data_IF_324390030253
#
_entry.id   IF_324390030253
#
_cell.length_a   1.000
_cell.length_b   1.000
_cell.length_c   1.000
_cell.angle_alpha   90.00
_cell.angle_beta   90.00
_cell.angle_gamma   90.00
#
_symmetry.space_group_name_H-M   'P 1'
#
loop_
_entity.id
_entity.type
_entity.pdbx_description
1 polymer ?
#
# COMPACT_ATOMS: atom_id res chain seq x y z
N UNK A 1 -2.42 -18.99 16.88
CA UNK A 1 -2.45 -17.97 15.46
C UNK A 1 -0.72 -17.34 14.73
N UNK A 2 0.22 -18.35 14.84
CA UNK A 2 1.33 -17.74 14.60
C UNK A 2 1.89 -18.20 12.74
N UNK A 3 0.87 -18.65 12.04
CA UNK A 3 1.49 -19.26 10.71
C UNK A 3 0.89 -17.94 9.56
N UNK A 4 0.33 -16.76 9.92
CA UNK A 4 0.15 -16.01 9.44
C UNK A 4 1.53 -14.58 9.25
N UNK A 5 2.17 -14.60 10.01
CA UNK A 5 3.51 -13.74 10.18
C UNK A 5 4.39 -14.19 9.42
N UNK A 6 4.81 -15.44 9.17
CA UNK A 6 5.64 -15.81 8.97
C UNK A 6 5.95 -15.63 7.26
N UNK A 7 4.21 -16.22 6.68
CA UNK A 7 4.09 -15.75 5.02
C UNK A 7 4.41 -14.46 4.85
N UNK A 8 3.53 -13.51 5.41
CA UNK A 8 4.03 -12.00 5.06
C UNK A 8 4.98 -11.30 5.25
N UNK A 9 6.27 -11.93 6.28
CA UNK A 9 7.79 -11.74 6.21
C UNK A 9 8.23 -12.05 4.59
N UNK A 10 7.82 -13.67 4.06
CA UNK A 10 8.51 -14.13 2.62
C UNK A 10 7.90 -13.31 1.80
N UNK A 11 6.59 -12.37 1.42
CA UNK A 11 6.23 -11.87 0.85
C UNK A 11 6.85 -10.62 0.49
N UNK A 12 7.26 -10.07 1.26
CA UNK A 12 8.13 -8.74 2.26
C UNK A 12 9.55 -8.74 1.20
N UNK A 13 9.90 -9.85 1.89
CA UNK A 13 11.95 -10.50 1.44
C UNK A 13 11.64 -10.29 -0.21
N UNK A 14 10.54 -11.49 -0.55
CA UNK A 14 10.47 -11.61 -2.18
C UNK A 14 10.71 -10.20 -3.28
N UNK A 15 9.79 -9.10 -2.58
CA UNK A 15 9.52 -7.96 -3.25
C UNK A 15 10.56 -7.11 -2.93
N UNK A 16 11.25 -6.99 -1.81
CA UNK A 16 12.35 -6.04 -1.73
C UNK A 16 13.81 -6.82 -2.41
N UNK A 17 13.59 -7.89 -2.29
CA UNK A 17 14.84 -8.83 -3.24
C UNK A 17 14.49 -8.70 -4.79
N UNK A 18 13.21 -8.43 -4.83
CA UNK A 18 12.91 -8.00 -6.88
C UNK A 18 13.48 -6.53 -7.16
N UNK A 19 13.04 -5.66 -6.04
CA UNK A 19 13.05 -4.41 -6.43
C UNK A 19 15.09 -3.90 -6.15
N UNK A 20 15.90 -5.19 -5.37
CA UNK A 20 17.26 -4.74 -5.14
C UNK A 20 17.65 -4.98 -6.86
N UNK A 21 17.41 -6.57 -7.22
CA UNK A 21 17.63 -6.85 -8.67
C UNK A 21 17.22 -5.44 -9.21
N UNK A 22 16.38 -5.22 -9.60
CA UNK A 22 15.72 -4.52 -10.66
C UNK A 22 16.76 -3.27 -10.40
N UNK A 23 16.58 -2.78 -9.23
CA UNK A 23 17.93 -0.98 -9.06
C UNK A 23 19.27 -1.74 -9.79
N UNK A 24 19.86 -3.12 -9.27
CA UNK A 24 21.04 -3.39 -9.77
C UNK A 24 21.20 -3.38 -11.42
N UNK A 25 20.23 -3.98 -12.06
CA UNK A 25 20.04 -3.95 -13.60
C UNK A 25 20.32 -2.59 -14.34
N UNK A 26 19.00 -1.69 -13.45
CA UNK A 26 19.13 -0.38 -14.28
C UNK A 26 20.30 0.39 -13.85
N UNK A 27 20.88 0.11 -12.71
CA UNK A 27 22.66 0.71 -12.20
C UNK A 27 23.34 0.09 -13.49
N UNK A 28 23.37 -1.32 -13.48
CA UNK A 28 23.91 -1.74 -14.65
C UNK A 28 23.99 -1.30 -16.38
N UNK A 29 22.78 -1.05 -16.16
CA UNK A 29 22.27 -0.69 -18.35
C UNK A 29 22.80 0.79 -18.03
N UNK A 30 22.72 1.81 -16.79
CA UNK A 30 23.11 2.93 -16.77
C UNK A 30 24.66 2.95 -16.73
N UNK A 31 25.66 2.23 -16.28
CA UNK A 31 26.32 2.24 -16.45
C UNK A 31 27.24 1.45 -17.63
N UNK A 32 26.73 0.73 -18.28
CA UNK A 32 27.39 0.33 -19.70
C UNK A 32 26.88 1.19 -20.70
N UNK A 33 25.24 2.19 -20.75
CA UNK A 33 25.20 3.14 -21.41
C UNK A 33 26.36 4.43 -21.19
N UNK A 34 27.04 4.74 -20.14
CA UNK A 34 27.51 5.79 -19.70
C UNK A 34 29.02 5.22 -20.13
N UNK A 35 29.38 4.13 -19.63
CA UNK A 35 31.02 3.43 -20.46
C UNK A 35 30.99 3.88 -21.87
N UNK A 36 29.73 3.24 -22.99
CA UNK A 36 29.95 3.63 -24.37
C UNK A 36 29.49 4.68 -24.89
N UNK A 37 28.66 5.77 -24.04
CA UNK A 37 28.95 7.04 -24.86
C UNK A 37 30.03 8.13 -24.00
N UNK A 38 30.94 7.60 -23.12
CA UNK A 38 32.20 7.86 -22.87
C UNK A 38 33.10 7.08 -23.87
N UNK A 39 33.27 5.92 -24.45
CA UNK A 39 33.90 5.71 -25.46
C UNK A 39 34.02 6.44 -26.60
N UNK A 40 32.53 6.41 -27.20
CA UNK A 40 31.72 7.28 -28.11
C UNK A 40 32.36 8.69 -28.22
N UNK A 41 32.13 9.64 -27.07
CA UNK A 41 32.28 10.59 -27.12
C UNK A 41 34.12 10.87 -27.02
N UNK A 42 35.01 9.71 -26.50
CA UNK A 42 36.49 9.96 -26.74
C UNK A 42 36.66 9.68 -28.15
N UNK A 43 35.62 8.98 -28.69
CA UNK A 43 36.71 8.39 -30.41
C UNK A 43 36.07 9.84 -31.02
N UNK A 44 35.08 10.31 -30.93
CA UNK A 44 34.07 11.45 -31.58
C UNK A 44 35.05 12.81 -30.96
N UNK A 45 35.74 13.30 -30.04
CA UNK A 45 35.34 14.33 -29.19
C UNK A 45 37.19 14.54 -29.10
N UNK A 46 38.12 13.37 -29.19
CA UNK A 46 39.50 13.60 -29.37
C UNK A 46 40.25 14.89 -29.56
N UNK A 47 39.64 15.52 -30.65
CA UNK A 47 39.96 16.88 -31.35
C UNK A 47 39.69 17.26 -30.48
N UNK A 48 38.43 17.73 -30.07
CA UNK A 48 37.76 18.97 -29.53
C UNK A 48 38.14 18.72 -27.63
N UNK A 49 38.56 17.70 -27.18
CA UNK A 49 38.25 17.42 -25.42
C UNK A 49 39.57 18.08 -25.39
N UNK A 50 40.85 18.25 -25.77
CA UNK A 50 41.73 18.38 -25.77
C UNK A 50 41.54 19.75 -25.09
N UNK A 51 41.11 20.91 -25.45
CA UNK A 51 40.67 21.86 -25.16
C UNK A 51 39.73 22.62 -24.28
N UNK A 52 39.05 21.83 -23.61
CA UNK A 52 38.67 22.07 -22.23
C UNK A 52 38.57 21.66 -21.36
N UNK A 53 38.66 22.66 -20.03
CA UNK A 53 39.69 22.61 -18.96
C UNK A 53 38.49 21.77 -18.16
N UNK A 54 39.38 20.63 -17.75
CA UNK A 54 39.19 19.23 -16.70
C UNK A 54 38.19 19.68 -15.64
N UNK A 55 38.25 21.20 -14.87
CA UNK A 55 37.02 21.67 -14.05
C UNK A 55 35.81 21.18 -14.52
N UNK A 56 35.13 21.86 -15.73
CA UNK A 56 34.23 21.63 -16.08
C UNK A 56 33.17 20.24 -15.96
N UNK A 57 34.06 19.47 -16.59
CA UNK A 57 33.79 17.52 -16.75
C UNK A 57 33.32 17.02 -15.27
N UNK A 58 33.97 17.44 -14.59
CA UNK A 58 34.01 17.07 -12.72
C UNK A 58 32.57 17.47 -12.11
N UNK A 59 32.29 18.88 -13.05
CA UNK A 59 30.76 19.12 -11.86
C UNK A 59 30.10 18.22 -12.49
N UNK A 60 29.60 18.11 -14.11
CA UNK A 60 28.54 17.45 -14.83
C UNK A 60 28.53 16.28 -14.31
N UNK A 61 29.30 15.25 -13.70
CA UNK A 61 29.33 13.76 -13.85
C UNK A 61 28.91 14.42 -12.20
N UNK A 62 29.39 14.92 -11.23
CA UNK A 62 28.52 14.96 -9.59
C UNK A 62 27.14 14.87 -9.78
N UNK A 63 26.90 15.75 -10.62
CA UNK A 63 25.40 16.56 -10.83
C UNK A 63 24.52 15.30 -11.19
N UNK A 64 25.14 14.77 -12.14
CA UNK A 64 24.03 13.83 -12.83
C UNK A 64 24.31 12.51 -11.58
N UNK A 65 25.23 12.27 -10.62
CA UNK A 65 25.18 10.77 -9.61
C UNK A 65 24.21 11.22 -8.84
N UNK A 66 24.45 12.67 -8.23
CA UNK A 66 23.15 13.25 -7.54
C UNK A 66 21.86 13.32 -7.77
N UNK A 67 21.63 13.23 -9.16
CA UNK A 67 20.40 13.33 -9.44
C UNK A 67 20.07 11.78 -9.34
N UNK A 68 20.47 10.57 -9.85
CA UNK A 68 20.60 9.52 -9.59
C UNK A 68 19.89 8.96 -8.32
N UNK A 69 20.77 9.49 -7.47
CA UNK A 69 20.47 9.22 -6.22
C UNK A 69 19.02 9.78 -5.65
N UNK A 70 19.02 10.87 -6.02
CA UNK A 70 17.52 12.03 -5.86
C UNK A 70 16.72 11.02 -5.80
N UNK A 71 16.94 10.41 -7.33
CA UNK A 71 15.65 9.77 -8.00
C UNK A 71 15.67 8.25 -7.55
N UNK A 72 16.48 7.78 -7.14
CA UNK A 72 16.19 6.40 -6.27
C UNK A 72 15.38 6.97 -5.14
N UNK A 73 15.67 7.53 -4.15
CA UNK A 73 15.17 8.09 -2.89
C UNK A 73 14.08 8.06 -3.01
N UNK A 74 13.78 9.24 -3.71
CA UNK A 74 12.12 9.26 -4.28
C UNK A 74 11.27 7.87 -4.44
N UNK A 75 11.32 7.20 -5.51
CA UNK A 75 11.30 6.05 -5.59
C UNK A 75 10.96 5.27 -4.57
N UNK A 76 11.84 4.79 -3.48
CA UNK A 76 11.52 4.16 -2.10
C UNK A 76 10.46 5.07 -1.40
N UNK A 77 10.71 6.05 -1.36
CA UNK A 77 9.57 6.76 -0.67
C UNK A 77 8.08 6.54 -1.24
N UNK A 78 8.07 6.63 -2.41
CA UNK A 78 6.79 6.63 -3.04
C UNK A 78 5.83 5.07 -2.63
N UNK A 79 7.24 3.88 -2.79
CA UNK A 79 6.75 2.48 -2.36
C UNK A 79 6.25 2.27 -0.82
N UNK A 80 6.79 3.37 -0.31
CA UNK A 80 6.97 3.28 1.25
C UNK A 80 5.28 4.21 1.42
N UNK A 81 4.95 4.56 0.78
CA UNK A 81 4.15 5.67 1.05
C UNK A 81 2.80 5.11 0.18
N UNK A 82 2.90 4.05 -0.75
CA UNK A 82 1.72 3.39 -1.29
C UNK A 82 1.31 1.65 -0.51
N UNK A 83 2.83 1.88 0.22
CA UNK A 83 2.87 0.48 0.91
C UNK A 83 1.89 0.62 2.26
N UNK A 84 1.87 1.94 2.90
CA UNK A 84 1.40 2.70 4.09
C UNK A 84 -0.30 2.88 3.90
N UNK A 85 -0.15 3.19 2.79
CA UNK A 85 -2.04 3.54 1.99
C UNK A 85 -2.62 2.52 1.67
N UNK A 86 -2.00 1.11 0.86
CA UNK A 86 -2.17 0.21 0.12
C UNK A 86 -3.25 -0.33 1.53
N UNK A 87 -4.30 -0.48 1.45
CA UNK A 87 -5.88 -0.53 2.53
C UNK A 87 -5.83 -2.17 1.99
N UNK A 88 -5.22 -3.16 2.40
CA UNK A 88 -5.43 -4.66 2.03
C UNK A 88 -6.69 -5.02 2.11
N UNK A 89 -7.58 -5.14 0.94
CA UNK A 89 -9.32 -5.99 0.51
C UNK A 89 -8.96 -7.22 0.59
N UNK A 90 -10.01 -7.95 1.66
CA UNK A 90 -9.60 -9.14 2.61
C UNK A 90 -10.57 -9.83 1.13
N UNK A 91 -11.21 -11.26 1.25
CA UNK A 91 -11.60 -11.74 0.13
C UNK A 91 -13.18 -11.64 0.56
N UNK A 92 -13.80 -10.78 1.51
CA UNK A 92 -15.06 -10.12 1.17
C UNK A 92 -15.07 -9.16 0.84
N UNK A 93 -14.28 -8.18 0.28
CA UNK A 93 -14.26 -6.73 -0.28
C UNK A 93 -14.17 -5.62 0.94
N UNK A 94 -13.86 -6.44 2.29
CA UNK A 94 -13.46 -5.30 3.24
C UNK A 94 -11.96 -4.76 3.45
N UNK A 95 -11.90 -3.47 3.35
CA UNK A 95 -10.80 -2.73 4.00
C UNK A 95 -10.33 -2.80 5.19
N UNK A 96 -8.77 -2.45 5.76
CA UNK A 96 -8.95 -1.97 7.40
C UNK A 96 -10.05 -0.86 8.05
N UNK A 97 -9.91 0.49 6.40
CA UNK A 97 -10.22 1.71 6.67
C UNK A 97 -11.76 1.48 6.90
N UNK A 98 -12.61 0.35 5.83
CA UNK A 98 -14.01 0.29 5.79
C UNK A 98 -14.61 -0.41 6.97
N UNK A 99 -13.91 -1.47 7.05
CA UNK A 99 -14.13 -2.38 8.61
C UNK A 99 -14.10 -1.05 10.09
N UNK A 100 -13.63 0.06 10.22
CA UNK A 100 -13.35 0.89 11.28
C UNK A 100 -14.24 2.23 10.76
N UNK A 101 -14.95 2.47 9.82
CA UNK A 101 -15.78 3.50 9.40
C UNK A 101 -17.30 2.60 9.81
N UNK A 102 -17.22 1.61 9.50
CA UNK A 102 -18.64 0.49 9.27
C UNK A 102 -18.64 0.57 11.41
N UNK A 103 -17.72 0.23 12.25
CA UNK A 103 -18.13 -0.34 12.88
C UNK A 103 -18.36 1.08 14.03
N UNK A 104 -17.07 2.37 14.02
CA UNK A 104 -17.32 3.54 13.98
C UNK A 104 -19.11 4.33 13.90
N UNK A 105 -19.98 3.52 12.97
CA UNK A 105 -20.94 4.13 12.16
C UNK A 105 -22.07 3.57 13.38
N UNK A 106 -22.00 2.29 13.56
CA UNK A 106 -23.07 1.42 14.42
C UNK A 106 -22.59 2.39 15.68
N UNK A 107 -21.62 2.16 15.89
CA UNK A 107 -20.78 3.16 17.91
C UNK A 107 -21.64 4.31 17.66
N UNK A 108 -21.85 4.43 16.60
CA UNK A 108 -22.20 6.40 16.67
C UNK A 108 -23.56 6.03 16.73
N UNK A 109 -24.43 5.25 16.11
CA UNK A 109 -25.98 5.19 16.48
C UNK A 109 -26.26 4.59 17.96
N UNK A 110 -25.23 4.03 18.31
CA UNK A 110 -25.71 3.58 20.04
C UNK A 110 -25.33 4.15 21.16
N UNK A 111 -26.59 4.24 22.17
CA UNK A 111 -26.26 5.14 23.24
C UNK A 111 -25.38 4.59 24.06
N UNK A 112 -24.74 5.20 25.21
CA UNK A 112 -23.84 4.87 25.91
C UNK A 112 -23.88 3.91 26.57
N UNK A 113 -24.74 3.35 26.80
CA UNK A 113 -24.99 2.11 27.72
C UNK A 113 -25.21 0.70 26.92
N UNK A 114 -24.77 0.36 25.35
CA UNK A 114 -24.95 -0.23 24.61
C UNK A 114 -24.20 -0.37 23.56
N UNK A 115 -23.42 0.21 24.17
CA UNK A 115 -21.62 0.12 23.68
C UNK A 115 -20.77 -1.40 23.03
N UNK A 116 -20.91 -2.00 24.33
CA UNK A 116 -20.37 -3.16 23.91
C UNK A 116 -21.08 -4.00 23.26
N UNK A 117 -22.39 -3.96 23.37
CA UNK A 117 -23.38 -4.80 22.62
C UNK A 117 -22.95 -4.30 20.67
N UNK A 118 -23.31 -3.13 21.17
CA UNK A 118 -22.98 -2.70 19.35
C UNK A 118 -21.62 -3.13 18.57
N UNK A 119 -20.59 -2.65 19.56
CA UNK A 119 -19.81 -3.29 18.97
C UNK A 119 -19.53 -4.65 18.16
N UNK A 120 -19.83 -6.01 19.31
CA UNK A 120 -20.13 -7.15 18.85
C UNK A 120 -20.82 -7.23 18.12
N UNK A 121 -21.94 -6.52 17.87
CA UNK A 121 -22.85 -6.52 16.39
C UNK A 121 -22.19 -6.64 14.88
N UNK A 122 -21.11 -5.08 15.37
CA UNK A 122 -20.50 -4.54 14.18
C UNK A 122 -19.33 -5.76 14.11
N UNK A 123 -18.70 -6.08 14.75
CA UNK A 123 -17.57 -7.50 14.60
C UNK A 123 -18.40 -8.75 14.00
N UNK A 124 -19.71 -8.95 14.19
CA UNK A 124 -19.99 -10.33 14.03
C UNK A 124 -20.60 -9.82 12.60
N UNK A 125 -21.27 -8.83 12.04
CA UNK A 125 -21.61 -8.43 10.70
C UNK A 125 -20.80 -8.34 9.91
N UNK A 126 -19.23 -8.05 10.37
CA UNK A 126 -18.10 -8.13 9.35
C UNK A 126 -17.12 -9.26 9.46
N UNK A 127 -17.71 -9.65 10.48
CA UNK A 127 -17.18 -11.51 10.35
C UNK A 127 -17.97 -12.26 9.33
N UNK A 128 -19.44 -12.07 9.04
CA UNK A 128 -20.54 -13.04 9.00
C UNK A 128 -20.63 -12.50 7.11
N UNK A 129 -21.06 -11.42 6.83
CA UNK A 129 -21.33 -10.65 5.50
C UNK A 129 -19.52 -10.48 4.64
N UNK A 130 -20.07 -9.95 3.37
CA UNK A 130 -19.21 -9.37 2.42
C UNK A 130 -19.91 -7.70 2.93
N UNK A 131 -19.05 -6.92 2.38
CA UNK A 131 -19.41 -5.27 2.53
C UNK A 131 -20.47 -5.47 0.80
N UNK A 132 -20.27 -6.17 -0.11
CA UNK A 132 -21.48 -6.07 -1.05
C UNK A 132 -23.19 -6.74 -0.74
N UNK A 133 -22.70 -7.80 0.38
CA UNK A 133 -24.13 -8.60 1.10
C UNK A 133 -24.44 -7.24 2.08
N UNK A 134 -24.01 -6.36 2.85
CA UNK A 134 -23.97 -5.54 3.76
C UNK A 134 -25.01 -4.19 3.20
N UNK A 135 -24.21 -3.89 2.24
CA UNK A 135 -24.99 -2.93 1.53
C UNK A 135 -26.26 -3.21 1.06
N UNK A 136 -26.67 -4.34 0.22
CA UNK A 136 -27.97 -4.92 -0.26
C UNK A 136 -28.62 -4.70 1.32
N UNK A 137 -28.41 -4.94 2.35
CA UNK A 137 -29.19 -5.33 3.50
C UNK A 137 -29.78 -3.91 4.37
N UNK A 138 -28.54 -3.05 4.35
CA UNK A 138 -28.86 -1.68 4.54
C UNK A 138 -29.71 -0.97 3.68
N UNK A 139 -29.73 -1.10 2.00
CA UNK A 139 -30.64 -0.18 1.49
C UNK A 139 -32.28 -1.33 1.60
N UNK A 140 -32.73 -2.41 2.08
CA UNK A 140 -33.61 -3.15 2.51
C UNK A 140 -34.12 -2.23 4.17
N UNK A 141 -33.35 -1.53 4.68
CA UNK A 141 -34.06 -1.18 5.67
C UNK A 141 -34.88 0.46 5.53
N UNK A 142 -33.95 0.75 4.90
CA UNK A 142 -34.37 2.07 3.81
C UNK A 142 -35.96 2.21 3.45
N UNK A 143 -36.07 0.76 3.13
CA UNK A 143 -37.38 0.45 1.95
C UNK A 143 -38.83 0.36 3.29
N UNK A 144 -38.55 -0.65 4.42
CA UNK A 144 -39.79 -1.50 5.07
C UNK A 144 -39.25 -0.95 6.20
N UNK A 145 -39.24 0.25 6.97
CA UNK A 145 -38.81 0.89 8.27
C UNK A 145 -38.60 -0.10 9.66
N UNK A 146 -37.95 -1.26 9.21
CA UNK A 146 -37.55 -2.60 10.18
C UNK A 146 -36.12 -2.65 10.14
N UNK A 147 -35.21 -2.76 11.06
CA UNK A 147 -34.24 -3.42 11.09
C UNK A 147 -33.92 -4.52 10.17
N UNK A 148 -33.42 -5.25 9.01
CA UNK A 148 -32.93 -6.81 8.41
C UNK A 148 -32.98 -7.20 9.39
N UNK A 149 -33.32 -8.72 9.46
CA UNK A 149 -33.32 -10.21 9.82
C UNK A 149 -32.04 -10.18 10.73
N UNK A 150 -31.14 -10.14 9.82
CA UNK A 150 -29.81 -10.08 10.45
C UNK A 150 -28.88 -9.51 11.47
N UNK A 151 -29.61 -7.75 11.64
CA UNK A 151 -28.58 -7.32 12.64
C UNK A 151 -29.66 -7.44 13.56
N UNK A 152 -30.93 -8.23 13.63
CA UNK A 152 -31.49 -8.62 15.19
C UNK A 152 -30.60 -9.85 15.53
N UNK A 153 -30.87 -11.00 14.80
CA UNK A 153 -29.93 -11.98 14.72
C UNK A 153 -28.08 -11.92 15.15
N UNK A 154 -27.52 -11.29 14.51
CA UNK A 154 -26.25 -10.59 15.50
C UNK A 154 -26.43 -9.91 16.35
N UNK A 155 -27.25 -9.15 16.95
CA UNK A 155 -28.04 -8.17 18.14
C UNK A 155 -27.87 -9.70 19.32
N UNK A 156 -28.46 -10.43 18.87
CA UNK A 156 -29.00 -11.66 19.62
C UNK A 156 -28.11 -12.56 19.93
N UNK A 157 -27.14 -13.17 18.92
CA UNK A 157 -26.03 -13.70 19.07
C UNK A 157 -25.06 -12.97 20.01
N UNK A 158 -24.52 -11.82 20.10
CA UNK A 158 -23.95 -10.78 21.19
C UNK A 158 -24.74 -10.54 22.54
N UNK A 159 -25.45 -11.11 23.15
CA UNK A 159 -26.21 -11.22 24.24
C UNK A 159 -26.57 -12.12 24.65
N UNK A 160 -26.39 -13.16 23.75
CA UNK A 160 -26.25 -14.81 24.29
C UNK A 160 -24.51 -15.57 24.85
N UNK A 161 -23.29 -14.72 24.15
CA UNK A 161 -22.21 -14.85 24.86
C UNK A 161 -21.76 -13.66 25.63
N UNK A 162 -22.62 -12.76 26.10
CA UNK A 162 -22.29 -12.13 27.58
C UNK A 162 -22.75 -12.22 28.99
#
# INVERSE_FOLDING_TARGET
MEQGQAFRAGEFLGSVIVYIFLGLIIFSVIKIIFNKIRKKDASDNLEDIKHQKPSKRSRILKVLIIAVIIGFIAILFISIAFYLTSDETDSKGWTYSTKSSFKEGILSTCGTKATELCSCTADYLIERYSLEELSKLQNLTLESDKPPQEFLDAAHACLSDS
#
